data_IF_738492582841
#
_entry.id   IF_738492582841
#
_cell.length_a   1.000
_cell.length_b   1.000
_cell.length_c   1.000
_cell.angle_alpha   90.00
_cell.angle_beta   90.00
_cell.angle_gamma   90.00
#
_symmetry.space_group_name_H-M   'P 1'
#
loop_
_entity.id
_entity.type
_entity.pdbx_description
1 polymer ?
#
# COMPACT_ATOMS: atom_id res chain seq x y z
N UNK A 1 -13.75 -63.97 -29.36
CA UNK A 1 -11.94 -63.10 -29.90
C UNK A 1 -12.54 -62.26 -30.50
N UNK A 2 -12.64 -60.91 -30.32
CA UNK A 2 -11.41 -59.92 -29.75
C UNK A 2 -12.89 -58.95 -29.67
N UNK A 3 -13.04 -58.26 -28.41
CA UNK A 3 -13.39 -56.72 -28.22
C UNK A 3 -12.30 -55.93 -28.33
N UNK A 4 -12.86 -54.17 -28.20
CA UNK A 4 -11.77 -53.23 -28.14
C UNK A 4 -11.41 -52.81 -29.46
N UNK A 5 -12.47 -51.37 -30.25
CA UNK A 5 -11.11 -50.54 -29.94
C UNK A 5 -12.57 -49.30 -29.99
N UNK A 6 -13.22 -48.24 -29.06
CA UNK A 6 -13.87 -47.15 -28.63
C UNK A 6 -12.67 -46.53 -29.19
N UNK A 7 -12.90 -45.45 -30.58
CA UNK A 7 -12.29 -44.64 -30.61
C UNK A 7 -13.06 -43.63 -29.84
N UNK A 8 -12.21 -42.55 -28.86
CA UNK A 8 -12.41 -41.90 -27.85
C UNK A 8 -12.06 -40.40 -28.61
N UNK A 9 -13.85 -40.22 -28.94
CA UNK A 9 -13.92 -38.79 -29.63
C UNK A 9 -13.28 -38.28 -28.20
N UNK A 10 -12.12 -37.67 -28.10
CA UNK A 10 -11.58 -36.81 -27.30
C UNK A 10 -12.57 -35.13 -28.00
N UNK A 11 -13.24 -34.99 -27.19
CA UNK A 11 -14.15 -33.39 -27.70
C UNK A 11 -13.60 -32.40 -27.52
N UNK A 12 -14.06 -31.40 -28.86
CA UNK A 12 -13.24 -30.62 -29.27
C UNK A 12 -13.05 -29.32 -28.01
N UNK A 13 -14.59 -29.35 -27.25
CA UNK A 13 -14.62 -28.41 -26.15
C UNK A 13 -13.88 -28.54 -25.04
N UNK A 14 -12.97 -30.48 -24.95
CA UNK A 14 -12.55 -30.59 -23.63
C UNK A 14 -11.36 -29.67 -23.71
N UNK A 15 -10.51 -30.10 -25.08
CA UNK A 15 -9.24 -28.87 -25.35
C UNK A 15 -9.65 -27.68 -25.07
N UNK A 16 -10.55 -27.45 -25.70
CA UNK A 16 -10.83 -25.73 -25.36
C UNK A 16 -11.25 -25.44 -23.86
N UNK A 17 -11.70 -26.12 -23.25
CA UNK A 17 -11.23 -26.01 -21.28
C UNK A 17 -10.52 -25.77 -20.74
N UNK A 18 -9.04 -26.69 -21.44
CA UNK A 18 -8.12 -27.06 -20.66
C UNK A 18 -6.85 -25.80 -21.20
N UNK A 19 -7.20 -25.16 -22.58
CA UNK A 19 -6.16 -24.35 -22.87
C UNK A 19 -6.85 -22.89 -22.15
N UNK A 20 -7.90 -22.50 -22.31
CA UNK A 20 -8.77 -21.50 -21.14
C UNK A 20 -8.37 -21.46 -19.68
N UNK A 21 -8.56 -23.00 -19.65
CA UNK A 21 -7.91 -22.78 -18.01
C UNK A 21 -6.69 -22.76 -17.48
N UNK A 22 -5.63 -23.54 -18.38
CA UNK A 22 -4.47 -23.16 -18.39
C UNK A 22 -3.91 -21.54 -18.02
N UNK A 23 -4.33 -20.90 -19.19
CA UNK A 23 -4.41 -19.54 -19.49
C UNK A 23 -4.98 -18.38 -18.51
N UNK A 24 -5.80 -19.06 -17.51
CA UNK A 24 -6.42 -18.24 -16.39
C UNK A 24 -5.50 -18.64 -14.96
N UNK A 25 -4.73 -19.64 -15.05
CA UNK A 25 -3.79 -20.05 -13.62
C UNK A 25 -3.00 -19.35 -14.33
N UNK A 26 -1.62 -19.26 -15.39
CA UNK A 26 -1.15 -18.26 -15.64
C UNK A 26 -1.33 -16.69 -15.74
N UNK A 27 -2.37 -16.52 -16.25
CA UNK A 27 -2.58 -15.15 -15.81
C UNK A 27 -2.87 -14.72 -13.94
N UNK A 28 -3.37 -15.84 -13.18
CA UNK A 28 -3.15 -15.63 -11.99
C UNK A 28 -1.91 -15.42 -11.26
N UNK A 29 -1.35 -16.72 -11.73
CA UNK A 29 0.27 -16.52 -11.20
C UNK A 29 1.18 -14.91 -11.47
N UNK A 30 0.75 -14.63 -13.06
CA UNK A 30 1.39 -13.93 -13.26
C UNK A 30 1.19 -12.48 -12.50
N UNK A 31 -0.18 -12.28 -12.12
CA UNK A 31 -0.64 -11.06 -11.48
C UNK A 31 -0.32 -11.01 -9.72
N UNK A 32 -0.09 -12.71 -9.52
CA UNK A 32 0.85 -12.93 -8.16
C UNK A 32 1.90 -12.28 -8.04
N UNK A 33 2.92 -12.54 -9.29
CA UNK A 33 4.24 -12.10 -9.17
C UNK A 33 4.16 -10.54 -9.34
N UNK A 34 3.70 -9.43 -10.14
CA UNK A 34 3.04 -8.31 -10.77
C UNK A 34 2.90 -7.73 -8.99
N UNK A 35 1.98 -8.11 -7.85
CA UNK A 35 1.84 -8.23 -6.66
C UNK A 35 3.10 -7.83 -5.63
N UNK A 36 3.88 -8.99 -5.74
CA UNK A 36 5.09 -9.55 -5.23
C UNK A 36 6.40 -8.52 -5.62
N UNK A 37 5.97 -7.80 -7.20
CA UNK A 37 7.42 -7.11 -7.57
C UNK A 37 6.83 -5.79 -7.37
N UNK A 38 5.73 -5.35 -6.92
CA UNK A 38 5.21 -4.22 -6.59
C UNK A 38 5.69 -3.24 -5.18
N UNK A 39 5.38 -4.62 -4.93
CA UNK A 39 6.10 -4.85 -3.20
C UNK A 39 7.55 -4.84 -2.97
N UNK A 40 7.83 -5.58 -3.73
CA UNK A 40 9.42 -5.85 -3.40
C UNK A 40 10.24 -4.46 -4.15
N UNK A 41 9.69 -3.48 -5.05
CA UNK A 41 9.93 -2.20 -5.48
C UNK A 41 10.16 -1.35 -4.57
N UNK A 42 9.05 -1.06 -3.56
CA UNK A 42 8.89 -0.38 -2.17
C UNK A 42 9.97 -0.75 -1.17
N UNK A 43 9.98 -2.23 -1.18
CA UNK A 43 10.89 -2.58 0.52
C UNK A 43 12.31 -2.27 -0.18
N UNK A 44 12.63 -2.47 -1.40
CA UNK A 44 14.23 -2.40 -1.47
C UNK A 44 15.01 -1.15 -0.74
N UNK A 45 16.09 -1.28 -0.56
CA UNK A 45 17.24 -0.01 -0.54
C UNK A 45 16.87 1.08 -1.66
N UNK A 46 16.74 0.84 -2.92
CA UNK A 46 16.88 1.69 -3.39
C UNK A 46 15.31 2.27 -4.08
N UNK A 47 14.51 1.90 -3.14
CA UNK A 47 12.73 1.79 -2.84
C UNK A 47 13.01 3.62 -3.31
N UNK A 48 13.51 3.80 -2.46
CA UNK A 48 14.06 5.57 -1.71
C UNK A 48 13.81 6.56 -2.84
N UNK A 49 14.61 6.27 -3.68
CA UNK A 49 14.48 6.88 -5.40
C UNK A 49 13.59 6.41 -5.88
N UNK A 50 12.16 6.42 -5.95
CA UNK A 50 11.03 6.33 -6.56
C UNK A 50 10.53 7.55 -6.18
N UNK A 51 9.95 8.20 -7.33
CA UNK A 51 9.27 9.11 -7.23
C UNK A 51 7.83 8.85 -6.74
N UNK A 52 7.20 10.14 -6.09
CA UNK A 52 5.73 9.68 -5.68
C UNK A 52 4.58 9.11 -6.87
N UNK A 53 5.00 9.88 -8.34
CA UNK A 53 4.09 9.17 -8.97
C UNK A 53 4.13 7.87 -9.68
N UNK A 54 5.96 7.01 -9.52
CA UNK A 54 6.19 5.58 -9.52
C UNK A 54 5.63 4.46 -8.30
N UNK A 55 6.23 5.68 -6.87
CA UNK A 55 5.33 5.02 -6.02
C UNK A 55 3.32 4.95 -6.00
N UNK A 56 2.57 5.88 -6.59
CA UNK A 56 1.35 5.99 -6.82
C UNK A 56 1.21 5.29 -7.74
N UNK A 57 1.59 4.84 -9.26
CA UNK A 57 1.76 3.67 -10.07
C UNK A 57 1.86 2.40 -9.72
N UNK A 58 2.56 1.58 -8.47
CA UNK A 58 2.40 0.60 -8.21
C UNK A 58 1.00 0.53 -6.49
N UNK A 59 0.95 1.11 -6.40
CA UNK A 59 -0.82 1.42 -5.97
C UNK A 59 -1.50 1.07 -6.30
N UNK A 60 -1.73 1.68 -7.99
CA UNK A 60 -2.90 1.96 -8.87
C UNK A 60 -2.91 0.63 -9.42
N UNK A 61 -1.87 -0.40 -9.57
CA UNK A 61 -1.05 -1.39 -10.70
C UNK A 61 -2.12 -2.50 -9.23
N UNK A 62 -1.50 -2.52 -7.96
CA UNK A 62 -1.96 -3.63 -7.04
C UNK A 62 -3.85 -3.40 -6.39
N UNK A 63 -4.27 -2.49 -6.60
CA UNK A 63 -5.86 -1.99 -6.72
C UNK A 63 -6.26 -2.47 -7.73
N UNK A 64 -6.24 -2.08 -9.06
CA UNK A 64 -6.62 -2.80 -10.46
C UNK A 64 -6.49 -4.11 -10.63
N UNK A 65 -5.59 -4.76 -9.56
CA UNK A 65 -5.61 -6.28 -9.33
C UNK A 65 -6.52 -6.47 -8.37
N UNK A 66 -6.55 -6.04 -7.00
CA UNK A 66 -7.47 -6.24 -6.05
C UNK A 66 -9.03 -6.37 -6.77
N UNK A 67 -9.16 -5.64 -8.02
CA UNK A 67 -11.01 -5.13 -8.40
C UNK A 67 -10.88 -6.20 -9.70
N UNK A 68 -10.17 -6.94 -10.14
CA UNK A 68 -10.73 -7.69 -11.18
C UNK A 68 -11.79 -8.51 -10.77
N UNK A 69 -12.63 -8.83 -11.46
CA UNK A 69 -13.82 -9.23 -11.49
C UNK A 69 -13.69 -10.92 -11.80
N UNK A 70 -12.85 -11.48 -12.20
CA UNK A 70 -12.39 -12.70 -12.57
C UNK A 70 -11.37 -13.08 -11.74
N UNK A 71 -10.61 -12.95 -11.04
CA UNK A 71 -9.30 -13.03 -9.97
C UNK A 71 -9.77 -13.99 -8.70
N UNK A 72 -9.19 -14.65 -8.20
CA UNK A 72 -9.50 -16.07 -7.39
C UNK A 72 -9.47 -14.82 -6.19
N UNK A 73 -9.94 -15.68 -5.27
CA UNK A 73 -10.31 -15.35 -3.58
C UNK A 73 -8.91 -15.01 -2.97
N UNK A 74 -8.27 -15.97 -3.65
CA UNK A 74 -6.57 -15.87 -2.88
C UNK A 74 -5.54 -14.36 -3.80
N UNK A 75 -6.28 -14.63 -4.71
CA UNK A 75 -5.55 -13.10 -5.43
C UNK A 75 -5.58 -12.11 -4.78
N UNK A 76 -7.39 -12.14 -4.51
CA UNK A 76 -7.69 -10.52 -3.83
C UNK A 76 -6.94 -10.28 -2.92
N UNK A 77 -7.09 -11.66 -1.83
CA UNK A 77 -6.85 -11.61 -0.40
C UNK A 77 -5.20 -10.94 -0.47
N UNK A 78 -4.49 -11.44 -1.24
CA UNK A 78 -3.39 -10.93 -1.80
C UNK A 78 -2.80 -9.93 -1.83
N UNK A 79 -3.52 -9.47 -2.96
CA UNK A 79 -3.39 -8.02 -3.60
C UNK A 79 -4.16 -6.57 -2.46
N UNK A 80 -5.18 -7.04 -1.47
CA UNK A 80 -5.45 -6.26 -0.56
C UNK A 80 -4.05 -6.01 0.69
N UNK A 81 -3.90 -7.43 1.20
CA UNK A 81 -2.84 -7.62 2.09
C UNK A 81 -1.44 -6.39 1.71
N UNK A 82 -1.26 -6.31 -0.34
CA UNK A 82 -0.32 -6.02 -0.55
C UNK A 82 -0.33 -4.59 -0.29
N UNK A 83 -1.49 -4.40 -0.54
CA UNK A 83 -1.92 -2.86 -0.43
C UNK A 83 -1.63 -2.62 0.77
N UNK A 84 -2.01 -2.30 1.49
CA UNK A 84 -1.85 -2.08 3.01
C UNK A 84 -0.65 -2.33 3.64
N UNK A 85 0.16 -3.57 3.01
CA UNK A 85 1.82 -3.30 3.37
C UNK A 85 2.26 -2.17 2.74
N UNK A 86 1.80 -1.95 1.13
CA UNK A 86 2.34 -0.54 0.41
C UNK A 86 1.95 0.74 1.56
N UNK A 87 1.47 0.95 1.86
CA UNK A 87 0.47 1.99 2.74
C UNK A 87 1.66 2.06 4.34
N UNK A 88 1.67 1.20 4.82
CA UNK A 88 2.83 0.76 6.17
C UNK A 88 4.10 1.34 5.36
N UNK A 89 4.45 0.97 5.02
CA UNK A 89 5.91 0.95 3.98
C UNK A 89 6.00 2.23 3.54
N UNK A 90 5.40 2.83 3.16
CA UNK A 90 5.36 4.42 2.46
C UNK A 90 5.49 5.36 3.68
N UNK A 91 4.13 4.99 4.87
CA UNK A 91 4.17 6.09 6.08
C UNK A 91 5.34 5.57 7.21
N UNK A 92 5.91 4.43 6.77
CA UNK A 92 6.58 4.20 8.02
C UNK A 92 8.25 5.02 7.34
N UNK A 93 8.24 4.94 6.35
CA UNK A 93 9.59 6.28 5.67
C UNK A 93 9.76 7.70 6.20
N UNK A 94 7.97 7.46 6.17
CA UNK A 94 7.78 8.83 6.82
C UNK A 94 8.58 9.77 8.47
N UNK A 95 8.38 8.24 9.34
CA UNK A 95 9.58 8.42 10.48
C UNK A 95 10.80 8.95 10.73
N UNK A 96 11.71 8.63 9.41
CA UNK A 96 13.24 8.21 8.82
C UNK A 96 13.40 9.84 8.42
N UNK A 97 12.53 10.30 7.55
CA UNK A 97 12.84 11.34 7.12
C UNK A 97 12.37 12.91 8.14
N UNK A 98 11.16 12.35 8.92
CA UNK A 98 11.33 13.24 10.21
C UNK A 98 12.54 12.95 11.79
N UNK A 99 12.48 12.28 11.66
CA UNK A 99 14.22 12.03 11.98
C UNK A 99 15.06 12.85 11.61
N UNK A 100 15.21 12.23 10.62
CA UNK A 100 16.34 13.51 9.71
C UNK A 100 16.20 15.27 10.02
N UNK A 101 14.97 15.43 10.22
CA UNK A 101 14.57 16.60 10.83
C UNK A 101 13.95 16.90 11.85
N UNK A 102 14.87 17.36 12.92
CA UNK A 102 14.20 17.08 14.26
C UNK A 102 13.19 18.30 14.57
N UNK A 103 12.44 18.05 14.64
CA UNK A 103 11.15 19.44 15.50
C UNK A 103 11.77 20.04 16.10
N UNK A 104 13.28 20.48 16.64
CA UNK A 104 13.70 21.83 16.95
C UNK A 104 13.86 23.07 16.05
N UNK A 105 13.22 22.87 15.12
CA UNK A 105 12.68 24.04 14.15
C UNK A 105 11.02 24.39 14.71
N UNK A 106 10.69 23.56 15.27
CA UNK A 106 8.87 23.81 15.70
C UNK A 106 9.68 24.98 17.30
N UNK A 107 8.80 26.24 16.77
CA UNK A 107 9.18 27.50 17.58
C UNK A 107 8.38 27.85 19.20
N UNK A 108 9.32 28.01 19.94
CA UNK A 108 9.10 26.86 21.46
C UNK A 108 8.36 28.17 21.97
N UNK A 109 7.00 27.73 22.34
CA UNK A 109 5.62 28.59 22.81
C UNK A 109 6.12 29.71 23.19
N UNK A 110 5.49 30.61 23.23
CA UNK A 110 5.48 31.82 23.71
C UNK A 110 5.41 32.15 25.01
N UNK A 111 6.75 32.53 25.61
CA UNK A 111 6.42 32.76 27.33
C UNK A 111 4.98 33.53 28.12
N UNK A 112 4.77 33.10 29.02
CA UNK A 112 3.57 33.42 30.08
C UNK A 112 4.01 34.85 29.97
N UNK A 113 2.50 35.15 30.23
CA UNK A 113 2.22 36.80 29.99
C UNK A 113 2.78 37.46 31.23
N UNK A 114 3.73 38.36 31.83
CA UNK A 114 3.95 38.90 33.22
C UNK A 114 2.55 39.07 33.97
N UNK A 115 2.61 38.78 35.14
CA UNK A 115 1.43 39.31 36.86
C UNK A 115 0.82 40.58 36.53
N UNK A 116 0.05 40.55 36.00
CA UNK A 116 -0.98 41.62 36.17
C UNK A 116 -0.15 42.41 37.36
N UNK A 117 0.50 43.57 37.82
CA UNK A 117 1.05 43.96 38.87
C UNK A 117 -0.04 44.63 39.32
N UNK A 118 -0.42 44.17 40.66
CA UNK A 118 -1.71 45.00 41.54
C UNK A 118 -1.40 46.33 41.95
N UNK A 119 -2.46 47.00 40.99
CA UNK A 119 -2.68 48.41 41.30
C UNK A 119 -2.40 49.01 42.83
N UNK A 120 -1.41 49.37 43.04
CA UNK A 120 -1.08 50.01 44.46
C UNK A 120 -1.71 50.82 44.13
N UNK A 121 -2.45 51.37 45.49
CA UNK A 121 -3.11 52.06 46.22
C UNK A 121 -2.97 54.05 45.50
N UNK A 122 -4.01 54.47 45.58
CA UNK A 122 -3.52 56.03 46.32
C UNK A 122 -4.43 56.10 47.71
N UNK A 123 -3.03 56.33 49.00
CA UNK A 123 -3.51 56.72 50.26
C UNK A 123 -4.35 58.02 50.38
N UNK A 124 -5.02 58.27 51.01
CA UNK A 124 -5.96 59.27 51.21
C UNK A 124 -5.03 60.35 51.98
N UNK A 125 -4.48 61.66 51.54
CA UNK A 125 -3.48 62.29 52.87
C UNK A 125 -4.54 62.63 54.08
N UNK A 126 -3.97 62.96 55.19
CA UNK A 126 -4.70 63.03 56.08
C UNK A 126 -4.19 64.65 56.75
N UNK A 127 -4.56 65.56 57.54
CA UNK A 127 -4.61 67.05 57.55
C UNK A 127 -3.50 67.16 58.17
#
# INVERSE_FOLDING_TARGET
VRAVEGAEAVHVDDAVQQEEETDRDLDEVVLMNLLDLTQSCLRSDVGVLLTDDAVWGLFEAAFRISGQARGSALLRTTAFNTLANMVLIVFGRTEDFLAMHPASQLRPPPPPPPPLSASASPSPAAP
#
